data_IF_900887017838
#
_entry.id   IF_900887017838
#
_cell.length_a   1.000
_cell.length_b   1.000
_cell.length_c   1.000
_cell.angle_alpha   90.00
_cell.angle_beta   90.00
_cell.angle_gamma   90.00
#
_symmetry.space_group_name_H-M   'P 1'
#
loop_
_entity.id
_entity.type
_entity.pdbx_description
1 polymer ?
#
# COMPACT_ATOMS: atom_id res chain seq x y z
N UNK A 1 -1.21 -5.21 -5.10
CA UNK A 1 -1.33 -4.03 -4.06
C UNK A 1 -1.07 -2.46 -4.70
N UNK A 2 -0.98 -1.29 -3.78
CA UNK A 2 -1.48 -0.25 -4.39
C UNK A 2 -1.35 0.62 -3.11
N UNK A 3 -0.25 1.64 -3.06
CA UNK A 3 0.52 2.66 -2.37
C UNK A 3 -0.62 3.89 -2.90
N UNK A 4 -0.71 4.87 -1.98
CA UNK A 4 -1.23 6.17 -2.30
C UNK A 4 -0.96 6.97 -1.26
N UNK A 5 -0.36 8.41 -1.26
CA UNK A 5 -0.86 9.35 -0.38
C UNK A 5 -2.02 9.92 -0.38
N UNK A 6 -2.12 10.52 0.89
CA UNK A 6 -3.91 10.84 1.20
C UNK A 6 -3.63 12.16 0.91
N UNK A 7 -2.23 13.05 0.97
CA UNK A 7 -2.38 14.51 0.22
C UNK A 7 -1.39 14.41 -0.84
N UNK A 8 -1.42 13.49 -1.85
CA UNK A 8 -0.79 13.79 -3.51
C UNK A 8 -1.61 14.57 -3.54
N UNK A 9 -1.35 15.86 -4.43
CA UNK A 9 -1.58 16.70 -5.51
C UNK A 9 -1.97 16.82 -6.45
N UNK A 10 -0.51 15.41 -7.25
CA UNK A 10 -0.30 14.94 -8.57
C UNK A 10 -1.53 13.89 -9.24
N UNK A 11 -1.18 12.92 -8.66
CA UNK A 11 -2.53 12.06 -8.32
C UNK A 11 -3.76 12.05 -7.40
N UNK A 12 -4.86 12.68 -7.57
CA UNK A 12 -6.44 12.25 -6.70
C UNK A 12 -6.27 11.27 -5.65
N UNK A 13 -6.05 11.18 -4.55
CA UNK A 13 -6.12 9.87 -4.18
C UNK A 13 -7.39 8.86 -3.83
N UNK A 14 -8.08 9.67 -4.27
CA UNK A 14 -9.54 8.71 -4.64
C UNK A 14 -9.37 7.45 -5.90
N UNK A 15 -8.33 7.85 -6.51
CA UNK A 15 -7.75 6.82 -7.55
C UNK A 15 -6.96 5.89 -7.05
N UNK A 16 -6.86 5.65 -6.29
CA UNK A 16 -5.88 4.36 -5.78
C UNK A 16 -7.42 3.87 -4.88
N UNK A 17 -8.43 4.50 -4.56
CA UNK A 17 -9.31 3.48 -3.92
C UNK A 17 -10.39 2.87 -5.86
N UNK A 18 -10.22 3.68 -6.42
CA UNK A 18 -10.60 3.10 -7.34
C UNK A 18 -10.13 1.94 -8.47
N UNK A 19 -8.84 1.95 -7.90
CA UNK A 19 -8.00 0.98 -9.12
C UNK A 19 -8.17 -0.42 -7.79
N UNK A 20 -8.68 -0.51 -6.87
CA UNK A 20 -8.90 -1.07 -5.84
C UNK A 20 -10.15 -1.74 -6.41
N UNK A 21 -11.53 -1.04 -6.15
CA UNK A 21 -13.09 -1.19 -6.60
C UNK A 21 -13.13 -1.96 -7.67
N UNK A 22 -12.35 -1.18 -8.56
CA UNK A 22 -12.74 -2.25 -10.05
C UNK A 22 -12.04 -3.24 -10.03
N UNK A 23 -11.03 -3.74 -9.40
CA UNK A 23 -10.09 -5.00 -9.26
C UNK A 23 -11.24 -6.26 -8.36
N UNK A 24 -12.08 -5.62 -8.23
CA UNK A 24 -13.26 -6.61 -7.31
C UNK A 24 -12.76 -7.03 -6.31
N UNK A 25 -13.85 -6.59 -5.33
CA UNK A 25 -13.85 -6.55 -3.74
C UNK A 25 -14.24 -5.66 -2.90
N UNK A 26 -15.28 -6.22 -2.29
CA UNK A 26 -15.51 -5.86 -0.77
C UNK A 26 -13.80 -6.38 0.14
N UNK A 27 -13.39 -5.22 0.72
CA UNK A 27 -12.32 -4.85 1.26
C UNK A 27 -12.65 -5.03 2.68
N UNK A 28 -11.69 -6.13 3.51
CA UNK A 28 -11.28 -5.90 4.97
C UNK A 28 -10.84 -4.80 5.01
N UNK A 29 -10.83 -3.60 5.79
CA UNK A 29 -9.72 -2.47 6.33
C UNK A 29 -9.10 -3.16 7.69
N UNK A 30 -7.76 -3.84 7.43
CA UNK A 30 -7.18 -4.03 8.40
C UNK A 30 -6.37 -2.41 8.99
N UNK A 31 -6.94 -1.82 9.55
CA UNK A 31 -6.15 -0.56 10.49
C UNK A 31 -4.97 -1.99 11.16
N UNK A 32 -3.89 -1.75 10.95
CA UNK A 32 -2.81 -1.60 11.69
C UNK A 32 -1.68 -0.82 12.00
N UNK A 33 -1.97 -0.56 13.52
CA UNK A 33 -0.98 0.40 14.60
C UNK A 33 -0.14 -0.27 14.41
N UNK A 34 1.23 -0.12 13.44
CA UNK A 34 2.32 -0.58 13.58
C UNK A 34 2.91 0.73 14.83
N UNK A 35 3.28 -0.13 16.10
CA UNK A 35 3.39 0.59 17.63
C UNK A 35 5.03 1.75 17.48
N UNK A 36 5.65 0.84 16.08
CA UNK A 36 6.77 1.83 16.23
C UNK A 36 6.70 3.12 15.09
N UNK A 37 5.71 2.95 14.43
CA UNK A 37 5.21 3.86 12.83
C UNK A 37 3.77 4.54 13.61
N UNK A 38 3.39 4.53 14.43
CA UNK A 38 2.38 4.90 15.16
C UNK A 38 1.39 6.29 13.95
N UNK A 39 0.03 5.50 13.32
CA UNK A 39 -0.56 6.10 12.40
C UNK A 39 -0.09 6.83 11.13
N UNK A 40 0.85 6.03 10.10
CA UNK A 40 1.55 6.86 8.93
C UNK A 40 0.59 5.69 8.04
N UNK A 41 -0.09 4.92 7.92
CA UNK A 41 -1.29 4.21 7.40
C UNK A 41 -2.57 3.71 7.37
N UNK A 42 -3.28 3.41 6.35
CA UNK A 42 -4.49 2.63 6.75
C UNK A 42 -4.13 1.40 5.93
N UNK A 43 -3.97 0.03 5.84
CA UNK A 43 -4.06 -1.23 5.08
C UNK A 43 -5.25 -1.50 5.23
N UNK A 44 -5.94 -1.46 3.91
CA UNK A 44 -6.78 -2.46 3.68
C UNK A 44 -6.50 -3.72 2.69
N UNK A 45 -6.74 -4.75 2.83
CA UNK A 45 -6.69 -6.28 2.59
C UNK A 45 -8.10 -6.97 1.76
N UNK A 46 -7.89 -7.12 0.99
CA UNK A 46 -9.28 -8.78 0.33
C UNK A 46 -8.13 -9.65 0.42
N UNK A 47 -8.55 -10.68 1.06
CA UNK A 47 -8.23 -12.36 0.95
C UNK A 47 -8.65 -13.07 0.22
N UNK A 48 -8.62 -14.11 -0.26
CA UNK A 48 -9.17 -15.17 -1.22
C UNK A 48 -9.87 -16.45 0.15
N UNK A 49 -10.03 -17.11 -0.07
CA UNK A 49 -10.78 -18.38 0.57
C UNK A 49 -9.47 -19.21 1.33
N UNK A 50 -8.59 -19.02 0.81
CA UNK A 50 -7.50 -19.47 1.37
C UNK A 50 -6.21 -18.40 2.40
N UNK A 51 -6.88 -17.34 2.48
CA UNK A 51 -6.27 -16.48 3.61
C UNK A 51 -5.30 -15.44 2.99
N UNK A 52 -4.80 -15.68 1.71
CA UNK A 52 -4.21 -15.06 0.82
C UNK A 52 -4.53 -13.24 0.67
N UNK A 53 -3.56 -12.73 0.52
CA UNK A 53 -4.15 -11.03 0.27
C UNK A 53 -3.65 -11.15 -0.96
N UNK A 54 -5.12 -11.30 -1.85
CA UNK A 54 -5.26 -10.76 -3.10
C UNK A 54 -5.47 -9.23 -3.72
N UNK A 55 -6.05 -8.25 -2.71
CA UNK A 55 -5.40 -6.65 -3.05
C UNK A 55 -5.40 -6.27 -2.16
N UNK A 56 -4.51 -5.00 -2.33
CA UNK A 56 -4.18 -4.23 -0.61
C UNK A 56 -4.18 -2.73 -0.95
N UNK A 57 -4.52 -2.19 -0.22
CA UNK A 57 -4.50 -0.59 -0.45
C UNK A 57 -3.73 -0.21 0.80
N UNK A 58 -2.66 0.44 0.32
CA UNK A 58 -1.53 1.11 1.55
C UNK A 58 -2.00 2.69 1.68
N UNK A 59 -2.86 3.45 1.95
CA UNK A 59 -3.19 5.04 2.19
C UNK A 59 -2.43 5.43 3.04
N UNK A 60 -1.32 6.21 2.86
CA UNK A 60 0.29 6.79 3.55
C UNK A 60 -0.48 8.34 4.12
N UNK A 61 -0.74 8.36 5.62
CA UNK A 61 -1.33 9.21 6.08
C UNK A 61 0.10 10.52 5.90
N UNK A 62 -0.47 11.87 5.24
CA UNK A 62 -0.07 12.78 4.97
C UNK A 62 1.17 13.13 4.22
N UNK A 63 1.07 11.84 3.10
CA UNK A 63 2.20 11.94 2.48
C UNK A 63 1.98 12.69 0.94
N UNK A 64 2.57 13.06 0.06
CA UNK A 64 2.10 13.94 -1.33
C UNK A 64 2.71 12.68 -2.08
N UNK A 65 2.93 13.36 -3.40
CA UNK A 65 3.23 12.54 -4.21
C UNK A 65 4.69 12.05 -4.19
N UNK A 66 5.02 10.81 -3.57
CA UNK A 66 6.27 10.54 -3.42
C UNK A 66 6.13 9.15 -2.89
N UNK A 67 7.41 8.29 -3.03
CA UNK A 67 7.85 7.27 -3.04
C UNK A 67 7.61 6.81 -1.36
N UNK A 68 7.02 5.98 -1.04
CA UNK A 68 6.95 5.56 0.68
C UNK A 68 7.82 4.58 1.15
N UNK A 69 8.62 5.40 2.07
CA UNK A 69 10.18 4.68 2.49
C UNK A 69 11.27 5.16 2.05
N UNK A 70 12.38 4.40 1.22
CA UNK A 70 13.33 4.90 0.42
C UNK A 70 14.29 5.94 1.63
N UNK A 71 15.56 6.01 0.67
CA UNK A 71 17.00 6.88 1.29
C UNK A 71 15.83 8.00 1.14
N UNK A 72 17.27 8.97 2.22
CA UNK A 72 16.60 10.17 2.48
C UNK A 72 17.41 11.15 1.13
N UNK A 73 18.42 10.30 0.65
CA UNK A 73 19.06 11.09 -0.11
C UNK A 73 18.50 11.09 -1.65
N UNK A 74 17.31 10.51 -1.74
CA UNK A 74 16.22 10.30 -2.96
C UNK A 74 15.51 11.63 -2.85
N UNK A 75 14.91 12.07 -3.86
CA UNK A 75 14.44 13.89 -4.37
C UNK A 75 13.12 13.38 -4.39
N UNK A 76 12.79 12.33 -4.68
CA UNK A 76 11.15 11.82 -4.83
C UNK A 76 10.60 10.51 -3.76
N UNK A 77 11.61 10.69 -2.46
CA UNK A 77 11.18 9.85 -1.20
C UNK A 77 10.63 10.22 -0.12
N UNK A 78 9.68 9.65 0.52
CA UNK A 78 9.28 9.60 1.84
C UNK A 78 10.02 8.72 2.64
N UNK A 79 11.13 9.00 3.29
CA UNK A 79 11.58 7.66 3.70
C UNK A 79 10.97 7.90 6.19
N UNK A 80 9.82 8.60 5.84
CA UNK A 80 9.52 8.16 7.28
C UNK A 80 8.16 7.54 6.56
N UNK A 81 7.63 6.99 5.49
CA UNK A 81 6.62 6.43 5.20
C UNK A 81 7.27 4.62 5.62
N UNK A 82 6.02 4.09 5.27
CA UNK A 82 6.35 2.32 5.54
C UNK A 82 7.05 2.10 3.76
N UNK A 83 8.42 1.01 4.32
CA UNK A 83 8.96 0.73 3.34
C UNK A 83 8.42 -0.09 2.18
N UNK A 84 7.82 0.74 0.90
CA UNK A 84 6.81 0.38 0.11
C UNK A 84 7.50 -0.20 -1.12
N UNK A 85 8.59 -0.63 -1.06
CA UNK A 85 9.35 -1.50 -1.59
C UNK A 85 9.35 -3.14 -0.83
N UNK A 86 9.85 -2.86 -0.12
CA UNK A 86 9.40 -4.39 0.94
C UNK A 86 8.17 -4.76 0.85
N UNK A 87 7.33 -4.02 0.97
CA UNK A 87 5.79 -4.41 0.83
C UNK A 87 5.39 -5.26 -0.11
N UNK A 88 5.49 -4.28 -1.21
CA UNK A 88 5.26 -5.18 -2.66
C UNK A 88 6.10 -6.46 -2.63
N UNK A 89 7.57 -6.62 -2.17
CA UNK A 89 8.55 -7.48 -2.29
C UNK A 89 7.86 -8.72 -2.13
N UNK A 90 7.23 -8.25 -0.62
CA UNK A 90 6.31 -9.57 -0.08
C UNK A 90 5.05 -9.77 -0.68
N UNK A 91 4.16 -8.62 -1.14
CA UNK A 91 3.05 -9.42 -1.70
C UNK A 91 3.21 -10.16 -3.08
N UNK A 92 4.59 -10.05 -3.98
CA UNK A 92 4.64 -10.73 -4.78
C UNK A 92 5.08 -11.85 -4.96
N UNK A 93 6.15 -12.02 -3.40
CA UNK A 93 6.73 -13.40 -3.30
C UNK A 93 5.09 -14.70 -2.74
N UNK A 94 4.46 -13.61 -1.99
CA UNK A 94 3.45 -14.69 -1.53
C UNK A 94 2.30 -15.12 -2.67
N UNK A 95 2.30 -14.23 -4.00
CA UNK A 95 1.63 -14.20 -5.17
C UNK A 95 2.61 -15.07 -6.63
N UNK A 96 4.02 -15.73 -5.85
CA UNK A 96 4.62 -16.18 -7.41
C UNK A 96 3.93 -17.57 -7.41
N UNK A 97 3.70 -17.41 -9.66
CA UNK A 97 3.25 -17.87 -9.67
C UNK A 97 4.30 -19.39 -10.25
N UNK A 98 3.89 -20.41 -10.05
CA UNK A 98 4.34 -21.51 -10.21
C UNK A 98 5.11 -21.06 -11.77
N UNK A 99 6.49 -21.83 -11.73
CA UNK A 99 6.53 -22.33 -13.28
C UNK A 99 6.19 -22.81 -13.90
N UNK A 100 5.70 -22.75 -15.50
CA UNK A 100 5.17 -23.39 -16.47
C UNK A 100 6.42 -24.52 -17.04
#
# INVERSE_FOLDING_TARGET
IVFHGDRDTTVHPRNGAAVIARAGGDVQVLSEPQAAQRGRYTRSVRRDADGRSVLELWEIHGAGHAWSGGSAAGSFTDPSGPDATREMLRFFLEHARARA
#
